data_IF_257048970624
#
_entry.id   IF_257048970624
#
_cell.length_a   1.000
_cell.length_b   1.000
_cell.length_c   1.000
_cell.angle_alpha   90.00
_cell.angle_beta   90.00
_cell.angle_gamma   90.00
#
_symmetry.space_group_name_H-M   'P 1'
#
loop_
_entity.id
_entity.type
_entity.pdbx_description
1 polymer ?
#
# COMPACT_ATOMS: atom_id res chain seq x y z
N UNK A 1 -13.07 6.35 19.72
CA UNK A 1 -13.69 6.25 18.66
C UNK A 1 -13.05 5.00 17.74
N UNK A 2 -13.72 3.76 18.23
CA UNK A 2 -13.12 2.39 17.00
C UNK A 2 -13.49 3.15 15.64
N UNK A 3 -12.37 3.00 15.03
CA UNK A 3 -12.46 3.40 13.55
C UNK A 3 -12.68 2.06 12.92
N UNK A 4 -13.60 1.55 11.78
CA UNK A 4 -13.61 0.58 12.23
C UNK A 4 -12.55 0.99 10.61
N UNK A 5 -11.85 -0.31 10.16
CA UNK A 5 -10.83 0.23 9.08
C UNK A 5 -11.47 -0.40 8.30
N UNK A 6 -11.34 0.97 6.92
CA UNK A 6 -11.28 0.71 5.34
C UNK A 6 -10.65 0.11 4.64
N UNK A 7 -10.85 -0.98 3.78
CA UNK A 7 -9.40 -1.11 2.80
C UNK A 7 -9.83 -0.33 1.54
N UNK A 8 -8.69 0.14 1.44
CA UNK A 8 -8.91 0.54 -0.60
C UNK A 8 -8.01 -0.64 -1.41
N UNK A 9 -8.11 -1.53 -2.11
CA UNK A 9 -7.47 -2.83 -3.18
C UNK A 9 -7.46 -1.89 -4.32
N UNK A 10 -6.36 -1.53 -5.09
CA UNK A 10 -6.36 -2.12 -6.49
C UNK A 10 -7.14 -3.28 -7.19
N UNK A 11 -7.47 -3.31 -8.24
CA UNK A 11 -8.59 -4.32 -8.65
C UNK A 11 -7.62 -5.24 -9.40
N UNK A 12 -6.61 -5.99 -8.83
CA UNK A 12 -6.01 -7.09 -9.07
C UNK A 12 -7.09 -8.03 -9.05
N UNK A 13 -7.04 -9.45 -9.64
CA UNK A 13 -8.26 -10.34 -10.42
C UNK A 13 -7.66 -11.00 -8.60
N UNK A 14 -6.84 -11.43 -7.80
CA UNK A 14 -6.34 -11.73 -7.07
C UNK A 14 -6.53 -11.19 -5.92
N UNK A 15 -7.46 -9.90 -5.48
CA UNK A 15 -7.89 -9.06 -4.73
C UNK A 15 -9.52 -9.20 -4.62
N UNK A 16 -10.08 -9.62 -6.20
CA UNK A 16 -11.38 -10.23 -6.26
C UNK A 16 -11.90 -11.53 -6.04
N UNK A 17 -10.83 -12.28 -5.97
CA UNK A 17 -11.07 -13.90 -5.53
C UNK A 17 -12.04 -14.08 -4.17
N UNK A 18 -12.77 -15.05 -4.45
CA UNK A 18 -13.58 -15.53 -3.79
C UNK A 18 -12.46 -16.10 -1.73
N UNK A 19 -11.50 -16.45 -2.29
CA UNK A 19 -10.36 -16.51 -0.84
C UNK A 19 -10.23 -15.06 -0.16
N UNK A 20 -9.83 -14.09 -1.30
CA UNK A 20 -9.48 -12.97 -0.52
C UNK A 20 -11.28 -12.22 0.46
N UNK A 21 -11.79 -12.56 -0.18
CA UNK A 21 -12.96 -12.05 0.05
C UNK A 21 -13.71 -12.45 1.29
N UNK A 22 -13.27 -13.80 1.75
CA UNK A 22 -13.89 -14.64 2.64
C UNK A 22 -12.67 -14.19 4.15
N UNK A 23 -11.41 -14.15 3.38
CA UNK A 23 -10.49 -13.61 4.46
C UNK A 23 -10.81 -11.93 4.81
N UNK A 24 -11.25 -11.01 4.42
CA UNK A 24 -11.82 -10.13 4.63
C UNK A 24 -13.01 -10.14 4.94
N UNK A 25 -14.01 -10.54 5.62
CA UNK A 25 -14.98 -11.10 6.14
C UNK A 25 -14.41 -11.63 7.57
N UNK A 26 -13.64 -12.36 7.40
CA UNK A 26 -12.91 -12.98 9.22
C UNK A 26 -12.23 -12.02 9.78
N UNK A 27 -11.14 -11.23 8.80
CA UNK A 27 -10.69 -10.43 9.64
C UNK A 27 -11.59 -8.75 9.66
N UNK A 28 -13.07 -8.87 9.91
CA UNK A 28 -14.02 -7.53 10.35
C UNK A 28 -13.56 -6.75 9.82
N UNK A 29 -12.91 -6.14 8.38
CA UNK A 29 -13.03 -5.50 7.41
C UNK A 29 -14.18 -5.00 6.98
N UNK A 30 -14.99 -4.13 7.78
CA UNK A 30 -16.61 -3.48 6.81
C UNK A 30 -16.76 -2.93 5.20
N UNK A 31 -15.90 -2.28 5.59
CA UNK A 31 -16.03 -1.64 3.91
C UNK A 31 -14.77 -1.90 3.29
N UNK A 32 -15.20 -2.35 2.38
CA UNK A 32 -13.78 -2.17 0.64
C UNK A 32 -14.24 -1.44 0.06
N UNK A 33 -13.41 -0.43 -0.02
CA UNK A 33 -14.09 1.05 -1.02
C UNK A 33 -13.65 0.46 -2.55
N UNK A 34 -14.82 0.71 -3.28
CA UNK A 34 -14.61 0.15 -4.80
C UNK A 34 -13.59 0.97 -5.80
N UNK A 35 -12.89 -0.01 -6.65
CA UNK A 35 -12.02 1.02 -6.85
C UNK A 35 -12.31 0.89 -8.72
N UNK A 36 -12.70 2.12 -9.26
CA UNK A 36 -12.66 1.99 -10.85
C UNK A 36 -12.05 1.00 -11.56
N UNK A 37 -12.72 0.35 -12.68
CA UNK A 37 -11.93 -0.20 -13.23
C UNK A 37 -11.00 0.61 -14.26
N UNK A 38 -9.66 0.18 -14.15
CA UNK A 38 -8.34 0.96 -14.81
C UNK A 38 -8.57 2.34 -14.42
N UNK A 39 -8.84 2.96 -13.43
CA UNK A 39 -8.79 4.04 -12.31
C UNK A 39 -7.46 3.80 -11.94
N UNK A 40 -6.07 4.36 -12.82
CA UNK A 40 -4.70 4.27 -12.42
C UNK A 40 -4.23 5.21 -11.34
N UNK A 41 -4.86 5.71 -11.02
CA UNK A 41 -5.11 7.31 -10.27
C UNK A 41 -5.52 7.53 -8.50
N UNK A 42 -6.25 5.92 -8.28
CA UNK A 42 -6.41 6.77 -6.46
C UNK A 42 -5.56 6.12 -5.53
N UNK A 43 -4.74 5.00 -5.41
CA UNK A 43 -4.12 4.61 -4.14
C UNK A 43 -2.62 5.44 -4.16
N UNK A 44 -3.08 6.13 -2.77
CA UNK A 44 -1.98 6.85 -2.52
C UNK A 44 -0.46 5.84 -2.26
N UNK A 45 -0.78 5.04 -2.37
CA UNK A 45 0.46 4.00 -2.62
C UNK A 45 1.18 4.26 -3.92
N UNK A 46 0.39 4.24 -5.20
CA UNK A 46 0.53 4.21 -6.72
C UNK A 46 1.47 5.66 -6.84
N UNK A 47 1.04 6.32 -6.07
CA UNK A 47 1.19 8.13 -6.08
C UNK A 47 2.16 8.42 -5.45
N UNK A 48 2.29 8.28 -4.60
CA UNK A 48 3.06 8.73 -2.82
C UNK A 48 4.22 8.19 -2.77
N UNK A 49 3.88 6.62 -1.91
CA UNK A 49 4.69 5.98 -1.31
C UNK A 49 5.64 4.97 -2.54
N UNK A 50 5.55 4.91 -3.48
CA UNK A 50 6.19 3.91 -4.24
C UNK A 50 7.27 5.25 -5.45
N UNK A 51 6.83 5.96 -5.66
CA UNK A 51 7.62 7.03 -6.19
C UNK A 51 8.50 7.72 -4.96
N UNK A 52 8.36 7.81 -4.18
CA UNK A 52 9.84 8.53 -2.95
C UNK A 52 10.40 7.48 -2.38
N UNK A 53 10.07 6.22 -2.71
CA UNK A 53 10.56 4.69 -2.53
C UNK A 53 11.91 4.47 -3.08
N UNK A 54 11.15 4.49 -4.58
CA UNK A 54 11.95 4.30 -5.63
C UNK A 54 12.92 5.62 -5.93
N UNK A 55 12.68 6.76 -5.33
CA UNK A 55 13.77 7.24 -5.65
C UNK A 55 15.29 7.10 -4.75
N UNK A 56 14.67 6.65 -3.66
CA UNK A 56 15.36 6.30 -2.52
C UNK A 56 16.72 5.24 -2.69
N UNK A 57 15.80 4.14 -3.48
CA UNK A 57 16.49 2.63 -3.92
C UNK A 57 17.01 3.15 -5.22
N UNK A 58 17.16 4.36 -6.02
CA UNK A 58 17.30 4.63 -7.37
C UNK A 58 18.88 4.65 -7.20
N UNK A 59 19.62 3.60 -8.00
CA UNK A 59 21.30 3.95 -8.48
C UNK A 59 22.18 2.80 -7.24
N UNK A 60 21.17 1.96 -6.35
CA UNK A 60 21.85 1.05 -5.84
C UNK A 60 21.24 -0.01 -6.85
N UNK A 61 22.51 -1.16 -6.64
CA UNK A 61 22.68 -2.63 -6.97
C UNK A 61 22.59 -3.60 -5.62
N UNK A 62 21.40 -4.54 -5.67
CA UNK A 62 21.57 -5.12 -4.82
C UNK A 62 21.82 -6.67 -4.62
N UNK A 63 22.70 -7.19 -4.11
CA UNK A 63 22.61 -8.28 -4.58
C UNK A 63 22.26 -9.84 -3.45
N UNK A 64 21.09 -9.53 -3.09
CA UNK A 64 20.30 -10.19 -2.47
C UNK A 64 19.04 -9.52 -1.93
N UNK A 65 18.00 -10.50 -2.16
CA UNK A 65 16.45 -9.87 -1.51
C UNK A 65 16.64 -9.48 -0.24
N UNK A 66 17.70 -9.85 0.97
CA UNK A 66 17.71 -9.37 2.33
C UNK A 66 17.87 -7.89 2.20
N UNK A 67 19.16 -7.36 1.59
CA UNK A 67 19.64 -6.31 1.34
C UNK A 67 18.33 -5.19 0.80
N UNK A 68 17.92 -6.11 0.03
CA UNK A 68 16.40 -4.96 -0.85
C UNK A 68 15.64 -4.75 0.44
N UNK A 69 15.20 -5.81 1.27
CA UNK A 69 14.19 -5.50 2.39
C UNK A 69 14.78 -5.07 3.02
N UNK A 70 16.38 -4.84 3.92
CA UNK A 70 16.94 -3.89 4.74
C UNK A 70 16.95 -2.72 4.20
N UNK A 71 16.54 -2.38 3.02
CA UNK A 71 16.87 -1.24 2.66
C UNK A 71 15.55 -0.22 2.75
N UNK A 72 14.68 -1.24 2.01
CA UNK A 72 13.00 -0.93 2.23
C UNK A 72 12.66 -0.12 4.18
N UNK A 73 13.41 -1.13 4.67
CA UNK A 73 12.78 -1.09 5.91
C UNK A 73 13.54 0.28 6.55
N UNK A 74 14.71 0.25 6.37
CA UNK A 74 15.58 1.37 6.78
C UNK A 74 14.81 2.76 6.30
N UNK A 75 14.11 2.72 5.05
CA UNK A 75 13.95 4.42 4.36
C UNK A 75 12.39 4.06 5.22
N UNK A 76 11.26 2.81 5.36
CA UNK A 76 9.74 3.51 6.01
C UNK A 76 9.79 3.45 7.60
N UNK A 77 11.24 3.05 8.37
CA UNK A 77 10.87 3.36 9.74
C UNK A 77 10.99 5.48 9.82
N UNK A 78 11.30 5.88 9.08
CA UNK A 78 11.93 7.45 9.68
C UNK A 78 10.39 8.29 8.69
N UNK A 79 9.67 7.54 8.41
CA UNK A 79 8.46 8.72 7.80
C UNK A 79 7.58 8.89 8.66
N UNK A 80 7.56 9.97 8.43
CA UNK A 80 6.41 11.08 9.26
C UNK A 80 5.08 10.35 9.31
N UNK A 81 4.22 10.74 10.51
CA UNK A 81 3.20 10.02 10.58
C UNK A 81 2.47 10.65 9.24
N UNK A 82 2.32 12.36 9.09
CA UNK A 82 1.62 12.89 8.22
C UNK A 82 2.27 11.96 6.58
N UNK A 83 3.33 11.26 6.64
CA UNK A 83 3.84 11.02 5.02
C UNK A 83 2.64 10.39 4.52
N UNK A 84 1.67 9.32 4.49
CA UNK A 84 0.44 9.13 3.56
C UNK A 84 -0.29 9.92 4.03
N UNK A 85 -0.93 10.30 4.85
CA UNK A 85 -2.04 11.64 4.88
C UNK A 85 -1.89 12.58 4.19
N UNK A 86 -0.34 13.44 4.20
CA UNK A 86 0.27 14.58 3.44
C UNK A 86 -0.72 14.91 1.68
N UNK A 87 -1.10 13.72 1.39
CA UNK A 87 -1.95 13.44 0.01
C UNK A 87 -3.52 13.26 -0.05
N UNK A 88 -4.24 13.49 1.31
CA UNK A 88 -5.11 13.71 1.61
C UNK A 88 -5.90 15.10 2.26
N UNK A 89 -5.04 15.95 2.37
CA UNK A 89 -5.64 17.30 2.59
C UNK A 89 -5.84 17.86 1.90
#
# INVERSE_FOLDING_TARGET
KDLDPILQPQNAHSHTSYETQEALLCLQFKEVLPHPLYSHSLATCDFHLFPKMKEHLKGHHFHSDDKVKGAIQSWCQPQPPEFLSDRFA
#
